data_IF_072064525476
#
_entry.id   IF_072064525476
#
_cell.length_a   1.000
_cell.length_b   1.000
_cell.length_c   1.000
_cell.angle_alpha   90.00
_cell.angle_beta   90.00
_cell.angle_gamma   90.00
#
_symmetry.space_group_name_H-M   'P 1'
#
loop_
_entity.id
_entity.type
_entity.pdbx_description
1 polymer ?
#
# COMPACT_ATOMS: atom_id res chain seq x y z
N UNK A 1 -21.95 3.58 -1.32
CA UNK A 1 -23.43 3.02 -1.15
C UNK A 1 -24.29 2.97 -0.22
N UNK A 2 -23.70 2.41 1.35
CA UNK A 2 -24.46 2.40 2.37
C UNK A 2 -24.36 3.34 2.57
N UNK A 3 -23.80 4.56 2.39
CA UNK A 3 -23.41 6.14 3.34
C UNK A 3 -24.98 6.43 2.66
N UNK A 4 -25.35 6.26 1.08
CA UNK A 4 -26.28 7.13 0.70
C UNK A 4 -27.99 6.49 1.31
N UNK A 5 -27.61 5.06 1.16
CA UNK A 5 -28.98 4.35 2.30
C UNK A 5 -28.86 4.95 3.41
N UNK A 6 -27.84 5.04 4.21
CA UNK A 6 -28.40 5.38 5.84
C UNK A 6 -28.62 6.77 5.58
N UNK A 7 -28.30 7.54 5.36
CA UNK A 7 -28.52 9.28 5.12
C UNK A 7 -29.82 9.24 4.53
N UNK A 8 -30.33 8.50 3.23
CA UNK A 8 -32.16 8.36 3.25
C UNK A 8 -32.79 7.63 4.89
N UNK A 9 -31.94 6.56 5.22
CA UNK A 9 -33.08 5.65 6.44
C UNK A 9 -32.63 6.97 7.71
N UNK A 10 -31.82 7.82 7.63
CA UNK A 10 -31.86 9.34 8.95
C UNK A 10 -33.10 9.85 8.91
N UNK A 11 -34.04 9.96 7.45
CA UNK A 11 -34.71 10.76 7.46
C UNK A 11 -36.19 10.36 8.03
N UNK A 12 -35.84 9.02 8.80
CA UNK A 12 -37.22 8.51 9.32
C UNK A 12 -36.92 8.20 11.10
N UNK A 13 -35.16 7.56 10.91
CA UNK A 13 -35.01 7.18 11.97
C UNK A 13 -33.30 7.68 12.46
N UNK A 14 -33.26 8.77 13.81
CA UNK A 14 -32.40 9.27 13.93
C UNK A 14 -31.25 8.42 14.23
N UNK A 15 -31.36 8.20 14.49
CA UNK A 15 -30.14 6.92 14.70
C UNK A 15 -29.39 6.29 13.56
N UNK A 16 -29.80 6.63 12.58
CA UNK A 16 -29.17 6.13 11.42
C UNK A 16 -28.32 7.48 10.86
N UNK A 17 -28.24 8.92 11.94
CA UNK A 17 -27.11 9.76 11.78
C UNK A 17 -25.78 9.22 12.14
N UNK A 18 -25.77 7.91 13.03
CA UNK A 18 -24.24 7.72 12.94
C UNK A 18 -23.31 7.32 11.94
N UNK A 19 -23.92 6.75 10.86
CA UNK A 19 -23.12 6.37 9.87
C UNK A 19 -22.83 7.87 8.84
N UNK A 20 -23.23 8.67 9.38
CA UNK A 20 -23.03 9.80 8.78
C UNK A 20 -21.57 10.33 9.37
N UNK A 21 -20.51 9.88 10.48
CA UNK A 21 -19.59 10.54 10.67
C UNK A 21 -18.28 9.18 10.32
N UNK A 22 -17.65 9.74 9.35
CA UNK A 22 -16.27 9.24 9.07
C UNK A 22 -15.24 8.57 9.65
N UNK A 23 -15.65 8.46 11.15
CA UNK A 23 -14.91 7.56 11.92
C UNK A 23 -15.30 6.44 12.16
N UNK A 24 -17.06 6.60 12.27
CA UNK A 24 -17.80 5.52 12.00
C UNK A 24 -17.55 4.19 10.90
N UNK A 25 -17.47 5.03 9.82
CA UNK A 25 -17.62 4.53 8.25
C UNK A 25 -16.35 4.18 8.26
N UNK A 26 -15.15 4.29 8.53
CA UNK A 26 -13.68 3.82 9.07
C UNK A 26 -13.97 2.94 9.90
N UNK A 27 -14.59 2.84 10.81
CA UNK A 27 -14.67 1.37 11.45
C UNK A 27 -15.37 0.24 10.97
N UNK A 28 -16.31 0.36 10.15
CA UNK A 28 -17.66 -0.37 9.71
C UNK A 28 -16.60 -0.92 8.45
N UNK A 29 -15.65 0.03 7.74
CA UNK A 29 -14.80 -0.47 6.36
C UNK A 29 -13.72 -0.99 6.79
N UNK A 30 -12.98 -1.11 7.87
CA UNK A 30 -12.12 -2.19 8.60
C UNK A 30 -12.83 -3.20 9.02
N UNK A 31 -13.74 -3.97 9.27
CA UNK A 31 -14.41 -4.84 9.98
C UNK A 31 -14.93 -5.38 8.74
N UNK A 32 -15.60 -4.66 7.85
CA UNK A 32 -15.79 -5.61 6.87
C UNK A 32 -15.27 -5.91 6.49
N UNK A 33 -13.87 -5.10 5.38
CA UNK A 33 -12.52 -6.06 5.08
C UNK A 33 -12.16 -6.81 5.90
N UNK A 34 -11.98 -7.08 6.90
CA UNK A 34 -11.99 -8.41 7.63
C UNK A 34 -12.86 -9.51 8.08
N UNK A 35 -13.87 -8.58 7.88
CA UNK A 35 -14.87 -9.88 7.87
C UNK A 35 -14.75 -10.66 6.25
N UNK A 36 -14.99 -9.85 5.32
CA UNK A 36 -14.47 -10.50 4.11
C UNK A 36 -13.92 -11.52 3.75
N UNK A 37 -12.65 -10.99 4.37
CA UNK A 37 -11.43 -11.72 4.40
C UNK A 37 -11.08 -12.62 4.64
N UNK A 38 -11.76 -13.05 6.01
CA UNK A 38 -12.19 -14.36 6.75
C UNK A 38 -12.93 -15.48 5.89
N UNK A 39 -14.50 -14.29 5.41
CA UNK A 39 -14.93 -15.35 4.85
C UNK A 39 -14.92 -15.74 3.42
N UNK A 40 -14.12 -15.54 2.80
CA UNK A 40 -13.65 -15.64 1.43
C UNK A 40 -12.41 -16.33 1.39
N UNK A 41 -11.28 -16.23 2.48
CA UNK A 41 -10.11 -16.59 2.42
C UNK A 41 -10.02 -18.28 2.24
N UNK A 42 -10.55 -19.15 3.03
CA UNK A 42 -10.54 -20.16 3.01
C UNK A 42 -10.99 -20.83 2.13
N UNK A 43 -12.21 -20.25 1.44
CA UNK A 43 -12.37 -20.92 0.10
C UNK A 43 -11.03 -20.77 -1.27
N UNK A 44 -10.71 -19.41 -1.50
CA UNK A 44 -10.15 -19.06 -2.28
C UNK A 44 -8.78 -19.50 -1.82
N UNK A 45 -8.21 -20.25 -0.58
CA UNK A 45 -6.97 -20.75 -0.88
C UNK A 45 -6.99 -22.55 -0.89
N UNK A 46 -8.16 -22.82 -0.61
CA UNK A 46 -8.53 -24.11 -1.40
C UNK A 46 -8.81 -24.07 -2.80
N UNK A 47 -8.95 -23.05 -3.50
CA UNK A 47 -9.52 -23.30 -4.90
C UNK A 47 -8.07 -22.96 -5.69
N UNK A 48 -7.59 -22.33 -5.11
CA UNK A 48 -5.49 -21.79 -5.66
C UNK A 48 -4.94 -23.13 -5.04
N UNK A 49 -4.98 -24.00 -4.19
CA UNK A 49 -4.25 -25.57 -4.02
C UNK A 49 -4.91 -26.36 -4.59
N UNK A 50 -5.77 -26.15 -4.77
CA UNK A 50 -6.91 -27.38 -6.23
C UNK A 50 -5.62 -27.20 -7.04
N UNK A 51 -5.72 -26.34 -7.63
CA UNK A 51 -5.26 -25.60 -8.61
C UNK A 51 -3.69 -25.84 -8.92
N UNK A 52 -3.00 -25.87 -7.74
CA UNK A 52 -1.60 -26.40 -8.02
C UNK A 52 -0.92 -24.66 -8.20
N UNK A 53 -1.15 -23.60 -8.33
CA UNK A 53 -0.77 -22.37 -8.24
C UNK A 53 0.20 -22.29 -6.81
N UNK A 54 1.00 -23.29 -7.11
CA UNK A 54 2.35 -23.01 -6.31
C UNK A 54 3.40 -22.27 -6.95
N UNK A 55 4.18 -21.20 -5.65
CA UNK A 55 5.11 -20.28 -6.93
C UNK A 55 6.39 -21.63 -6.39
N UNK A 56 6.86 -21.59 -7.82
CA UNK A 56 8.35 -22.55 -7.94
C UNK A 56 9.33 -21.81 -6.94
N UNK A 57 9.66 -22.65 -6.01
CA UNK A 57 10.81 -22.09 -5.20
C UNK A 57 12.61 -22.27 -6.35
N UNK A 58 12.81 -21.11 -5.53
CA UNK A 58 13.88 -20.73 -6.44
C UNK A 58 15.19 -21.41 -6.15
N UNK A 59 16.26 -22.35 -7.07
CA UNK A 59 16.90 -22.95 -6.20
C UNK A 59 18.90 -22.43 -6.14
N UNK A 60 18.60 -21.10 -5.68
CA UNK A 60 19.83 -20.22 -5.62
C UNK A 60 19.12 -19.19 -4.03
N UNK A 61 18.02 -19.66 -3.52
CA UNK A 61 17.45 -19.03 -2.16
C UNK A 61 17.82 -19.70 -0.89
N UNK A 62 17.71 -19.47 0.30
CA UNK A 62 17.94 -20.16 1.22
C UNK A 62 17.03 -21.81 1.47
N UNK A 63 18.08 -22.73 1.82
CA UNK A 63 17.53 -24.04 1.99
C UNK A 63 15.91 -24.00 3.03
N UNK A 64 15.73 -22.94 3.68
CA UNK A 64 14.76 -22.97 4.23
C UNK A 64 13.64 -22.72 3.75
N UNK A 65 13.28 -21.91 2.47
CA UNK A 65 12.34 -22.02 1.54
C UNK A 65 11.54 -23.27 0.60
N UNK A 66 12.40 -24.33 0.27
CA UNK A 66 11.93 -25.67 -0.17
C UNK A 66 11.00 -26.27 0.76
N UNK A 67 11.32 -25.80 1.95
CA UNK A 67 9.73 -26.69 2.59
C UNK A 67 8.71 -25.88 2.43
N UNK A 68 8.38 -24.55 1.74
CA UNK A 68 7.30 -23.74 1.42
C UNK A 68 6.79 -23.94 -0.04
N UNK A 69 7.66 -25.18 -0.65
CA UNK A 69 7.65 -25.62 -2.19
C UNK A 69 5.66 -26.13 -1.73
N UNK A 70 4.91 -25.76 -3.06
CA UNK A 70 3.72 -26.02 -3.06
C UNK A 70 2.29 -24.86 -2.29
N UNK A 71 3.14 -23.99 -1.82
CA UNK A 71 2.36 -23.21 -0.56
C UNK A 71 1.96 -22.34 -1.66
N UNK A 72 -0.25 -21.73 -2.06
CA UNK A 72 -0.19 -21.24 -3.08
C UNK A 72 0.07 -19.85 -2.78
N UNK A 73 0.30 -18.92 -4.16
CA UNK A 73 0.01 -17.73 -4.29
C UNK A 73 -0.90 -16.89 -5.15
N UNK A 74 -0.85 -16.34 -5.46
CA UNK A 74 -2.21 -14.97 -5.82
C UNK A 74 -2.84 -14.53 -4.89
N UNK A 75 -2.71 -14.32 -3.11
CA UNK A 75 -3.72 -14.19 -1.82
C UNK A 75 -3.87 -12.52 -2.12
N UNK A 76 -3.32 -11.77 -3.14
CA UNK A 76 -3.20 -10.63 -2.77
C UNK A 76 -4.96 -10.41 -3.97
N UNK A 77 -5.38 -11.11 -4.60
CA UNK A 77 -6.91 -11.29 -5.09
C UNK A 77 -7.84 -10.89 -3.63
N UNK A 78 -7.85 -11.77 -2.60
CA UNK A 78 -7.48 -11.71 -1.38
C UNK A 78 -8.80 -10.37 -0.81
N UNK A 79 -7.16 -9.44 -0.95
CA UNK A 79 -6.71 -8.26 0.11
C UNK A 79 -7.73 -7.23 -1.01
N UNK A 80 -7.27 -6.81 -2.44
CA UNK A 80 -8.20 -6.48 -3.50
C UNK A 80 -9.61 -6.25 -3.34
N UNK A 81 -10.12 -7.74 -3.31
CA UNK A 81 -11.37 -7.73 -3.45
C UNK A 81 -12.04 -7.19 -1.87
N UNK A 82 -11.03 -7.35 -0.64
CA UNK A 82 -11.97 -6.73 0.74
C UNK A 82 -11.62 -5.05 0.61
N UNK A 83 -11.08 -4.92 0.29
CA UNK A 83 -10.50 -3.38 -0.19
C UNK A 83 -11.61 -2.59 -0.98
N UNK A 84 -11.64 -2.97 -1.87
CA UNK A 84 -12.42 -3.12 -3.18
C UNK A 84 -14.23 -2.68 -2.59
N UNK A 85 -14.46 -4.29 -2.31
CA UNK A 85 -16.05 -4.15 -1.69
C UNK A 85 -16.36 -2.75 -0.16
N UNK A 86 -15.33 -3.05 0.48
CA UNK A 86 -15.67 -2.36 1.57
C UNK A 86 -15.70 -0.33 0.90
N UNK A 87 -14.70 -0.19 0.67
CA UNK A 87 -14.65 1.41 0.32
C UNK A 87 -15.67 1.52 -0.45
N UNK A 88 -16.10 0.71 -1.69
CA UNK A 88 -17.48 1.06 -2.36
C UNK A 88 -19.02 0.98 -1.51
N UNK A 89 -18.54 0.05 -0.41
CA UNK A 89 -19.84 0.16 0.50
C UNK A 89 -19.78 1.51 1.65
N UNK A 90 -18.69 1.74 2.39
CA UNK A 90 -18.99 3.09 3.25
C UNK A 90 -18.22 4.32 3.01
N UNK A 91 -17.46 4.48 1.65
CA UNK A 91 -17.02 5.92 0.96
C UNK A 91 -17.67 6.84 0.77
N UNK A 92 -17.74 7.93 0.59
CA UNK A 92 -18.51 8.92 -0.27
C UNK A 92 -17.92 8.82 -1.27
N UNK A 93 -18.72 8.38 -2.93
CA UNK A 93 -18.27 8.13 -4.14
C UNK A 93 -18.63 9.13 -5.10
N UNK A 94 -19.07 10.26 -4.11
CA UNK A 94 -18.89 11.53 -5.07
C UNK A 94 -17.46 12.31 -4.81
N UNK A 95 -16.57 11.62 -3.85
CA UNK A 95 -15.61 12.22 -3.36
C UNK A 95 -14.43 11.66 -4.68
N UNK A 96 -13.61 12.36 -5.72
CA UNK A 96 -12.35 12.12 -6.48
C UNK A 96 -11.41 11.03 -6.02
N UNK A 97 -11.18 11.67 -4.85
CA UNK A 97 -10.18 10.70 -4.07
C UNK A 97 -10.22 9.90 -4.18
N UNK A 98 -11.19 9.11 -3.74
CA UNK A 98 -11.68 7.89 -3.32
C UNK A 98 -11.59 6.91 -4.82
N UNK A 99 -11.59 7.77 -5.62
CA UNK A 99 -11.50 6.63 -7.23
C UNK A 99 -10.45 7.01 -7.90
N UNK A 100 -9.77 7.77 -7.23
CA UNK A 100 -8.11 7.93 -8.05
C UNK A 100 -7.53 6.42 -7.54
N UNK A 101 -7.57 6.42 -5.86
CA UNK A 101 -6.71 5.70 -5.20
C UNK A 101 -7.29 4.60 -5.31
N UNK A 102 -8.57 3.77 -5.70
CA UNK A 102 -9.19 2.99 -6.04
C UNK A 102 -8.50 2.28 -7.10
N UNK A 103 -8.49 3.29 -7.96
CA UNK A 103 -8.08 3.36 -9.77
C UNK A 103 -6.37 2.45 -9.56
N UNK A 104 -5.99 3.28 -8.60
CA UNK A 104 -4.22 2.34 -8.82
C UNK A 104 -4.10 1.49 -8.23
N UNK A 105 -5.15 1.71 -7.23
CA UNK A 105 -5.10 0.24 -6.19
C UNK A 105 -5.50 -1.27 -7.11
N UNK A 106 -6.73 -0.88 -8.06
CA UNK A 106 -7.33 -1.67 -8.49
C UNK A 106 -6.26 -2.33 -9.57
N UNK A 107 -5.62 -1.22 -10.65
CA UNK A 107 -4.61 -1.20 -11.75
C UNK A 107 -3.38 -2.09 -11.84
N UNK A 108 -2.60 -1.43 -10.49
CA UNK A 108 -1.56 -1.78 -10.25
C UNK A 108 -2.11 -3.88 -9.89
N UNK A 109 -2.92 -4.02 -9.31
CA UNK A 109 -3.42 -5.24 -8.67
C UNK A 109 -3.65 -5.82 -10.48
N UNK A 110 -4.04 -5.24 -11.59
CA UNK A 110 -4.72 -6.26 -12.73
C UNK A 110 -2.95 -6.11 -13.29
N UNK A 111 -1.80 -5.21 -13.27
CA UNK A 111 -0.68 -5.95 -13.66
C UNK A 111 0.42 -7.06 -13.11
N UNK A 112 -0.25 -6.97 -11.99
CA UNK A 112 0.09 -8.14 -10.58
C UNK A 112 -0.43 -9.15 -11.25
N UNK A 113 -1.54 -9.25 -11.22
CA UNK A 113 -2.49 -10.41 -11.50
C UNK A 113 -2.02 -10.76 -13.20
N UNK A 114 -1.54 -10.52 -14.14
CA UNK A 114 -1.34 -10.73 -15.20
C UNK A 114 0.13 -11.12 -15.36
N UNK A 115 1.20 -10.60 -14.47
CA UNK A 115 2.31 -11.31 -13.99
C UNK A 115 2.42 -12.39 -13.06
N UNK A 116 1.16 -13.14 -12.03
CA UNK A 116 1.04 -13.86 -11.66
C UNK A 116 0.57 -15.01 -12.69
N UNK A 117 -0.24 -14.91 -13.00
CA UNK A 117 -1.11 -15.51 -14.16
C UNK A 117 -0.08 -16.39 -15.11
N UNK A 118 1.00 -15.60 -15.93
CA UNK A 118 1.86 -15.54 -16.75
C UNK A 118 2.49 -16.94 -16.36
N UNK A 119 3.20 -16.70 -15.08
CA UNK A 119 4.33 -17.33 -14.51
C UNK A 119 3.59 -18.68 -13.29
N UNK A 120 2.62 -18.77 -13.37
CA UNK A 120 1.70 -19.84 -12.68
C UNK A 120 0.33 -20.71 -13.74
N UNK A 121 0.13 -20.22 -14.39
CA UNK A 121 -0.82 -21.00 -15.01
C UNK A 121 -0.23 -21.26 -16.48
N UNK A 122 0.29 -19.91 -16.89
CA UNK A 122 0.91 -20.35 -18.51
C UNK A 122 2.53 -21.06 -18.10
N UNK A 123 2.57 -21.37 -16.76
CA UNK A 123 3.97 -21.89 -16.82
C UNK A 123 5.28 -21.17 -17.77
N UNK A 124 5.19 -19.75 -17.76
CA UNK A 124 6.26 -19.47 -17.87
C UNK A 124 6.60 -18.59 -16.97
N UNK A 125 8.37 -19.04 -16.54
CA UNK A 125 9.30 -18.31 -15.10
C UNK A 125 9.06 -16.46 -15.62
N UNK A 126 9.32 -16.12 -16.96
CA UNK A 126 10.10 -14.77 -17.11
C UNK A 126 8.54 -13.86 -16.77
N UNK A 127 7.23 -14.22 -16.69
CA UNK A 127 6.06 -13.11 -16.31
C UNK A 127 6.12 -12.28 -17.73
N UNK A 128 5.72 -10.99 -17.20
CA UNK A 128 5.87 -9.92 -17.67
C UNK A 128 7.44 -9.50 -17.94
N UNK A 129 7.50 -9.16 -18.88
CA UNK A 129 8.76 -8.55 -18.97
C UNK A 129 8.93 -7.08 -18.30
N UNK A 130 9.99 -6.80 -17.72
CA UNK A 130 10.28 -5.78 -16.73
C UNK A 130 9.79 -4.18 -17.45
N UNK A 131 10.16 -4.07 -18.89
CA UNK A 131 9.56 -3.16 -19.21
C UNK A 131 8.36 -3.16 -19.52
N UNK A 132 7.12 -3.74 -20.08
CA UNK A 132 5.81 -4.11 -19.83
C UNK A 132 5.54 -3.59 -18.56
N UNK A 133 5.94 -4.17 -17.62
CA UNK A 133 5.61 -3.90 -16.27
C UNK A 133 5.64 -2.52 -15.87
N UNK A 134 6.91 -2.21 -16.15
CA UNK A 134 6.83 -0.28 -15.78
C UNK A 134 6.23 0.11 -16.74
N UNK A 135 5.95 -0.24 -18.15
CA UNK A 135 5.07 0.77 -18.80
C UNK A 135 3.62 0.64 -18.43
N UNK A 136 2.97 -0.32 -18.06
CA UNK A 136 1.64 -0.18 -17.60
C UNK A 136 1.73 0.29 -16.40
N UNK A 137 2.43 0.21 -15.48
CA UNK A 137 2.68 1.24 -14.29
C UNK A 137 2.61 2.46 -14.21
N UNK A 138 3.64 2.98 -15.23
CA UNK A 138 3.85 4.27 -15.54
C UNK A 138 2.11 5.17 -16.68
N UNK A 139 1.93 4.38 -17.34
CA UNK A 139 0.48 4.59 -17.83
C UNK A 139 -0.69 4.89 -16.61
N UNK A 140 -0.45 4.31 -15.92
CA UNK A 140 -1.61 4.01 -14.20
C UNK A 140 -1.50 5.33 -14.02
N UNK A 141 -0.06 5.30 -13.18
CA UNK A 141 0.52 6.56 -12.46
C UNK A 141 0.72 7.76 -12.81
N UNK A 142 0.63 8.07 -14.30
CA UNK A 142 0.35 9.49 -15.40
C UNK A 142 -1.29 9.67 -14.82
N UNK A 143 -2.04 8.72 -15.20
CA UNK A 143 -3.59 8.98 -15.23
C UNK A 143 -3.58 9.72 -14.11
N UNK A 144 -2.94 9.20 -13.03
CA UNK A 144 -3.69 9.56 -11.12
C UNK A 144 -3.02 10.90 -11.14
N UNK A 145 -1.97 11.04 -11.70
CA UNK A 145 -0.74 12.31 -11.45
C UNK A 145 -1.93 13.54 -12.44
N UNK A 146 -2.65 13.10 -13.62
CA UNK A 146 -2.44 14.15 -14.56
C UNK A 146 -3.91 14.18 -13.91
N UNK A 147 -4.90 13.45 -13.65
CA UNK A 147 -6.28 13.57 -12.73
C UNK A 147 -6.42 14.74 -11.28
N UNK A 148 -5.65 14.16 -10.78
CA UNK A 148 -5.13 14.62 -9.69
C UNK A 148 -4.97 16.34 -9.82
N UNK A 149 -3.75 16.35 -10.37
CA UNK A 149 -3.28 18.07 -10.94
C UNK A 149 -4.45 18.70 -11.37
N UNK A 150 -5.30 18.20 -12.33
CA UNK A 150 -6.47 18.90 -12.98
C UNK A 150 -7.53 19.43 -12.09
N UNK A 151 -8.24 18.34 -11.39
CA UNK A 151 -8.84 18.35 -10.23
C UNK A 151 -8.53 19.58 -9.40
N UNK A 152 -7.32 19.71 -8.81
CA UNK A 152 -7.00 21.10 -8.13
C UNK A 152 -6.76 22.52 -8.69
N UNK A 153 -6.32 22.27 -10.09
CA UNK A 153 -6.50 23.41 -10.99
C UNK A 153 -8.15 24.15 -10.68
N UNK A 154 -9.07 22.70 -11.35
CA UNK A 154 -10.19 22.99 -11.44
C UNK A 154 -11.08 23.74 -10.25
N UNK A 155 -10.79 23.52 -8.98
CA UNK A 155 -10.70 23.99 -7.90
C UNK A 155 -10.23 25.37 -7.37
N UNK A 156 -9.35 25.66 -7.93
CA UNK A 156 -8.51 26.59 -7.31
C UNK A 156 -7.46 26.24 -6.38
N UNK A 157 -7.06 25.06 -6.00
CA UNK A 157 -6.00 24.17 -5.01
C UNK A 157 -5.24 24.16 -5.23
N UNK A 158 -4.36 24.50 -6.33
CA UNK A 158 -3.03 24.01 -7.31
C UNK A 158 -2.15 24.68 -6.51
N UNK A 159 -2.05 25.72 -5.74
CA UNK A 159 -0.68 25.86 -4.98
C UNK A 159 -0.80 24.96 -4.29
N UNK A 160 -1.76 24.51 -3.11
CA UNK A 160 -1.78 23.41 -2.57
C UNK A 160 -1.68 22.21 -2.85
N UNK A 161 -2.01 22.04 -3.34
CA UNK A 161 -2.10 20.45 -4.61
C UNK A 161 -0.40 20.16 -5.32
N UNK A 162 0.56 21.40 -5.40
CA UNK A 162 1.75 21.14 -5.48
C UNK A 162 2.90 21.51 -4.96
N UNK A 163 2.07 21.89 -3.53
CA UNK A 163 3.14 22.32 -2.43
C UNK A 163 4.43 20.58 -1.96
N UNK A 164 5.23 20.39 -1.82
CA UNK A 164 5.87 19.55 -1.25
C UNK A 164 6.14 20.25 0.10
N UNK A 165 5.62 19.17 1.18
CA UNK A 165 5.72 20.02 2.37
C UNK A 165 7.08 19.15 3.36
N UNK A 166 7.99 19.50 4.12
CA UNK A 166 9.09 19.35 4.29
C UNK A 166 8.59 18.78 5.87
N UNK A 167 8.30 17.54 6.69
CA UNK A 167 8.15 17.02 7.60
C UNK A 167 9.29 18.04 9.06
N UNK A 168 8.61 17.95 10.09
CA UNK A 168 9.39 18.62 10.94
C UNK A 168 9.88 20.43 10.56
N UNK A 169 10.00 21.10 9.45
CA UNK A 169 10.04 22.00 8.82
C UNK A 169 8.73 22.62 8.43
N UNK A 170 7.74 23.03 9.00
CA UNK A 170 6.79 23.62 8.76
C UNK A 170 6.00 24.42 7.69
N UNK A 171 7.23 25.89 8.18
CA UNK A 171 7.46 26.68 7.48
C UNK A 171 8.19 26.65 6.16
N UNK A 172 8.68 25.24 5.87
CA UNK A 172 9.11 24.82 4.69
C UNK A 172 8.57 23.79 3.46
N UNK A 173 8.18 24.30 2.71
CA UNK A 173 7.51 23.98 1.70
C UNK A 173 8.29 24.75 0.58
N UNK A 174 8.29 23.48 -1.04
CA UNK A 174 8.43 23.64 -2.05
C UNK A 174 7.75 23.50 -2.73
N UNK A 175 6.85 24.36 -3.29
CA UNK A 175 6.07 24.87 -5.03
C UNK A 175 7.01 23.88 -6.10
N UNK A 176 6.11 22.84 -6.51
CA UNK A 176 6.84 22.39 -7.66
C UNK A 176 5.97 22.23 -8.94
N UNK A 177 4.67 23.12 -8.91
CA UNK A 177 3.70 23.19 -9.70
C UNK A 177 3.76 21.62 -10.67
N UNK A 178 3.69 21.89 -12.18
CA UNK A 178 3.74 20.76 -12.65
C UNK A 178 4.72 19.90 -12.47
N UNK A 179 5.77 19.98 -11.94
CA UNK A 179 6.58 19.11 -11.40
C UNK A 179 5.79 17.53 -10.56
N UNK A 180 5.16 18.55 -9.67
CA UNK A 180 4.01 17.60 -9.06
C UNK A 180 3.93 16.40 -9.83
N UNK A 181 3.51 16.29 -10.40
CA UNK A 181 3.03 15.23 -11.47
C UNK A 181 4.13 14.38 -11.32
N UNK A 182 5.54 14.34 -11.47
CA UNK A 182 6.72 13.49 -11.65
C UNK A 182 7.06 13.13 -10.55
N UNK A 183 6.97 13.76 -9.08
CA UNK A 183 6.67 13.14 -7.63
C UNK A 183 5.09 12.36 -7.75
N UNK A 184 4.37 12.68 -7.91
CA UNK A 184 3.18 11.85 -8.14
C UNK A 184 4.04 9.89 -8.46
N UNK A 185 4.13 10.64 -9.46
CA UNK A 185 4.59 9.42 -10.68
C UNK A 185 5.58 7.96 -9.69
N UNK A 186 6.86 8.82 -9.14
CA UNK A 186 7.69 8.30 -8.89
C UNK A 186 7.31 7.69 -7.16
N UNK A 187 6.49 8.13 -6.80
CA UNK A 187 5.53 8.06 -5.13
C UNK A 187 5.16 6.60 -5.69
N UNK A 188 3.83 6.51 -6.47
CA UNK A 188 3.13 5.70 -6.93
C UNK A 188 4.03 4.33 -7.47
N UNK A 189 4.60 4.66 -8.24
CA UNK A 189 5.69 3.63 -9.16
C UNK A 189 6.96 2.57 -7.91
N UNK A 190 7.29 4.06 -7.52
CA UNK A 190 8.49 3.79 -6.87
C UNK A 190 7.81 3.03 -5.49
N UNK A 191 7.01 2.92 -4.69
CA UNK A 191 6.16 2.34 -3.14
C UNK A 191 5.78 1.04 -3.74
N UNK A 192 5.14 0.66 -5.10
CA UNK A 192 4.55 -0.08 -6.09
C UNK A 192 5.54 -1.06 -5.84
N UNK A 193 6.81 -0.61 -6.94
CA UNK A 193 7.92 -1.74 -6.82
C UNK A 193 9.10 -2.20 -5.42
N UNK A 194 8.78 -0.96 -4.01
CA UNK A 194 9.61 -1.26 -3.30
C UNK A 194 8.95 -2.42 -2.35
N UNK A 195 7.15 -2.20 -2.20
CA UNK A 195 6.47 -3.10 -1.49
C UNK A 195 7.06 -4.83 -2.46
N UNK A 196 7.07 -4.88 -3.32
CA UNK A 196 7.14 -5.83 -4.23
C UNK A 196 8.04 -6.55 -3.73
N UNK A 197 9.71 -5.71 -3.83
CA UNK A 197 11.12 -6.13 -3.50
C UNK A 197 10.76 -6.82 -1.41
N UNK A 198 9.64 -6.52 -1.05
CA UNK A 198 9.85 -6.33 0.42
C UNK A 198 9.15 -7.62 0.98
N UNK A 199 8.58 -8.22 -0.10
CA UNK A 199 7.66 -9.54 -0.34
C UNK A 199 8.10 -10.69 -0.60
N UNK A 200 8.85 -10.78 0.64
CA UNK A 200 10.15 -12.12 0.14
C UNK A 200 10.04 -12.91 1.23
N UNK A 201 9.16 -12.48 2.49
CA UNK A 201 9.20 -13.80 3.84
C UNK A 201 7.87 -13.34 4.02
N UNK A 202 7.17 -14.27 4.60
CA UNK A 202 5.78 -14.69 5.16
C UNK A 202 5.33 -13.48 5.76
N UNK A 203 4.55 -12.79 5.59
CA UNK A 203 4.13 -11.53 6.57
C UNK A 203 4.83 -10.25 6.69
N UNK A 204 5.74 -10.55 5.96
CA UNK A 204 7.14 -9.61 6.40
C UNK A 204 6.40 -8.14 5.62
N UNK A 205 5.63 -8.06 4.39
CA UNK A 205 5.15 -6.92 3.87
C UNK A 205 4.12 -6.61 3.97
N UNK A 206 3.41 -7.45 4.28
CA UNK A 206 1.88 -6.80 5.04
C UNK A 206 1.60 -6.62 6.09
N UNK A 207 2.13 -6.28 7.05
CA UNK A 207 2.18 -5.55 8.52
C UNK A 207 2.97 -4.51 8.05
N UNK A 208 4.13 -4.59 7.28
CA UNK A 208 4.12 -2.74 7.22
C UNK A 208 3.25 -2.17 6.58
N UNK A 209 2.44 -2.64 5.53
CA UNK A 209 1.47 -2.29 4.73
C UNK A 209 0.53 -1.90 5.30
N UNK A 210 -0.13 -2.20 6.40
CA UNK A 210 -1.13 -1.95 7.87
C UNK A 210 -0.45 -1.05 8.52
N UNK A 211 0.11 -1.23 8.88
CA UNK A 211 0.91 0.17 9.95
C UNK A 211 0.82 1.52 9.13
N UNK A 212 1.87 1.52 7.93
CA UNK A 212 1.90 2.64 7.48
C UNK A 212 0.42 2.97 6.51
N UNK A 213 -0.28 2.21 6.23
CA UNK A 213 -1.35 2.69 5.62
C UNK A 213 -2.55 3.32 6.66
N UNK A 214 -2.38 2.61 7.77
CA UNK A 214 -2.97 3.14 8.58
C UNK A 214 -2.65 4.37 9.47
N UNK A 215 -1.66 4.60 9.29
CA UNK A 215 -1.12 5.98 9.94
C UNK A 215 -1.15 7.12 8.50
N UNK A 216 -1.41 6.91 7.37
CA UNK A 216 -1.96 7.68 6.24
C UNK A 216 -3.11 8.15 6.70
N UNK A 217 -3.76 7.24 6.94
CA UNK A 217 -5.32 7.46 7.22
C UNK A 217 -5.87 7.92 8.49
N UNK A 218 -4.81 8.35 9.67
CA UNK A 218 -4.98 9.49 10.35
C UNK A 218 -4.69 10.64 9.91
N UNK A 219 -3.10 10.88 8.72
CA UNK A 219 -2.70 12.24 8.37
C UNK A 219 -4.20 12.67 7.49
N UNK A 220 -4.97 11.48 6.53
CA UNK A 220 -5.75 11.75 6.03
C UNK A 220 -6.70 12.42 6.61
N UNK A 221 -7.51 11.71 7.76
CA UNK A 221 -8.01 12.66 8.79
C UNK A 221 -8.00 13.96 8.76
N UNK A 222 -6.74 14.06 9.78
CA UNK A 222 -6.45 15.32 10.13
C UNK A 222 -6.15 16.68 8.81
N UNK A 223 -5.49 15.70 7.84
CA UNK A 223 -5.74 17.48 6.66
C UNK A 223 -6.92 17.48 6.31
N UNK A 224 -7.86 16.82 6.15
CA UNK A 224 -9.33 16.73 5.93
C UNK A 224 -10.29 17.56 6.74
N UNK A 225 -9.98 18.05 7.87
CA UNK A 225 -10.63 18.66 8.82
C UNK A 225 -10.09 20.16 8.85
N UNK A 226 -10.67 21.17 9.01
CA UNK A 226 -10.39 22.37 9.01
C UNK A 226 -9.27 22.60 10.32
N UNK A 227 -10.49 22.33 11.40
CA UNK A 227 -9.60 22.63 12.71
C UNK A 227 -8.87 21.75 12.85
N UNK A 228 -8.21 20.58 12.74
CA UNK A 228 -7.49 19.90 12.91
C UNK A 228 -5.84 20.13 12.17
N UNK A 229 -6.22 20.78 10.79
CA UNK A 229 -5.24 21.37 9.92
C UNK A 229 -4.55 22.52 10.84
N UNK A 230 -5.69 23.42 11.11
CA UNK A 230 -5.07 24.75 11.95
C UNK A 230 -4.51 24.51 13.14
N UNK A 231 -4.98 23.36 13.75
CA UNK A 231 -4.45 23.16 15.08
C UNK A 231 -2.88 22.52 14.98
N UNK A 232 -3.12 21.78 13.97
CA UNK A 232 -1.72 20.82 13.94
C UNK A 232 -0.57 21.93 12.50
N UNK A 233 -1.39 23.13 11.89
CA UNK A 233 -0.34 23.73 11.06
C UNK A 233 0.44 23.10 9.99
N UNK A 234 -0.74 22.15 9.15
CA UNK A 234 -0.49 21.37 7.66
C UNK A 234 -1.85 22.10 7.02
N UNK A 235 -1.59 21.53 5.76
CA UNK A 235 -2.45 22.07 4.66
C UNK A 235 -3.63 21.45 5.10
N UNK A 236 -5.23 22.35 4.74
CA UNK A 236 -6.02 21.95 4.76
C UNK A 236 -6.59 21.27 3.25
N UNK A 237 -6.81 20.28 3.06
CA UNK A 237 -7.48 19.66 1.91
C UNK A 237 -8.91 18.95 1.55
N UNK A 238 -9.38 19.41 1.13
CA UNK A 238 -11.27 19.51 1.47
C UNK A 238 -11.71 18.08 0.41
N UNK A 239 -11.83 17.22 1.37
CA UNK A 239 -12.33 16.00 0.61
C UNK A 239 -11.06 14.75 1.36
N UNK A 240 -10.17 14.85 1.63
CA UNK A 240 -8.97 14.11 2.02
C UNK A 240 -9.43 13.16 3.10
N UNK A 241 -10.62 13.37 4.14
CA UNK A 241 -10.81 12.57 5.39
C UNK A 241 -11.57 11.67 4.52
N UNK A 242 -12.68 11.26 3.35
CA UNK A 242 -12.62 10.17 3.07
C UNK A 242 -11.65 8.74 2.94
N UNK A 243 -10.06 9.73 2.59
CA UNK A 243 -9.59 8.59 2.66
C UNK A 243 -9.30 7.78 3.58
N UNK A 244 -9.41 8.44 5.07
CA UNK A 244 -9.44 7.43 5.76
C UNK A 244 -10.50 5.57 5.94
N UNK A 245 -11.01 6.16 4.96
CA UNK A 245 -12.34 5.32 5.32
C UNK A 245 -11.44 3.98 4.05
N UNK A 246 -10.84 4.11 3.21
CA UNK A 246 -9.95 3.27 2.40
C UNK A 246 -8.96 2.75 3.03
N UNK A 247 -7.94 3.48 3.85
CA UNK A 247 -6.75 3.45 4.81
C UNK A 247 -7.20 2.33 5.66
N UNK A 248 -8.48 2.64 6.17
CA UNK A 248 -9.49 1.20 7.10
C UNK A 248 -9.20 -0.25 6.43
N UNK A 249 -10.07 -0.18 5.24
CA UNK A 249 -10.81 -0.97 4.37
C UNK A 249 -9.34 -1.78 4.28
N UNK A 250 -7.78 -0.76 3.84
CA UNK A 250 -6.75 -1.75 3.85
C UNK A 250 -5.68 -2.13 4.70
N UNK A 251 -6.27 -1.49 5.96
CA UNK A 251 -5.72 -1.72 7.28
C UNK A 251 -6.62 -3.28 7.70
N UNK A 252 -7.88 -3.57 7.51
CA UNK A 252 -8.98 -4.65 7.68
C UNK A 252 -8.66 -5.42 6.47
N UNK A 253 -8.48 -5.35 5.60
CA UNK A 253 -7.96 -6.27 4.34
C UNK A 253 -6.56 -7.09 4.96
N UNK A 254 -5.48 -5.99 5.08
CA UNK A 254 -4.32 -6.85 5.52
C UNK A 254 -4.16 -7.22 6.39
N UNK A 255 -4.53 -7.00 7.67
CA UNK A 255 -4.71 -8.05 8.55
C UNK A 255 -5.65 -9.10 8.42
N UNK A 256 -6.82 -9.29 8.31
CA UNK A 256 -7.33 -10.87 7.37
C UNK A 256 -6.40 -11.55 6.67
N UNK A 257 -5.78 -10.74 5.91
CA UNK A 257 -4.87 -11.57 4.81
C UNK A 257 -3.72 -12.21 5.78
N UNK A 258 -3.26 -11.46 6.77
CA UNK A 258 -2.16 -11.53 7.69
C UNK A 258 -2.54 -13.08 8.31
N UNK A 259 -3.79 -12.83 8.56
CA UNK A 259 -4.05 -14.36 9.25
C UNK A 259 -3.58 -15.31 8.88
N UNK A 260 -3.65 -15.77 7.38
CA UNK A 260 -2.99 -16.95 6.38
C UNK A 260 -1.67 -16.60 5.99
N UNK A 261 -1.42 -15.59 5.74
CA UNK A 261 0.22 -15.24 5.21
C UNK A 261 1.12 -15.50 6.40
N UNK A 262 0.92 -15.02 7.91
CA UNK A 262 1.98 -15.25 9.16
C UNK A 262 2.58 -16.99 8.88
N UNK A 263 4.13 -16.66 9.10
CA UNK A 263 4.85 -17.68 9.18
C UNK A 263 4.15 -19.11 9.86
N UNK A 264 4.35 -20.61 9.58
CA UNK A 264 4.21 -21.02 8.34
C UNK A 264 3.16 -20.15 7.19
N UNK A 265 3.35 -19.70 6.48
CA UNK A 265 2.05 -18.98 5.24
C UNK A 265 1.20 -19.96 4.84
N UNK A 266 -0.14 -20.12 5.18
CA UNK A 266 -0.88 -20.96 4.03
C UNK A 266 -1.38 -20.35 2.65
N UNK A 267 -0.63 -18.80 2.61
CA UNK A 267 -0.97 -18.62 0.87
C UNK A 267 0.32 -17.30 1.03
N UNK A 268 0.43 -17.02 -0.29
CA UNK A 268 1.56 -16.06 -0.83
C UNK A 268 0.64 -14.55 -1.41
N UNK A 269 1.29 -13.68 -0.84
CA UNK A 269 0.94 -12.41 -1.77
C UNK A 269 1.06 -12.08 -3.18
N UNK A 270 1.81 -12.26 -3.69
CA UNK A 270 1.84 -12.32 -4.92
C UNK A 270 2.08 -11.26 -5.75
N UNK A 271 2.42 -10.87 -7.13
CA UNK A 271 2.96 -9.87 -7.25
C UNK A 271 1.22 -8.92 -7.64
N UNK A 272 -0.06 -9.37 -7.18
CA UNK A 272 -1.54 -8.83 -7.23
C UNK A 272 -1.36 -8.06 -6.34
N UNK A 273 -0.65 -8.49 -4.94
CA UNK A 273 -0.76 -7.78 -3.74
C UNK A 273 0.12 -6.86 -3.67
N UNK A 274 1.38 -7.31 -3.96
CA UNK A 274 2.58 -6.33 -3.48
C UNK A 274 2.79 -4.96 -4.42
N UNK A 275 2.40 -5.15 -5.64
CA UNK A 275 2.12 -3.94 -6.32
C UNK A 275 1.06 -2.97 -5.93
N UNK A 276 -0.15 -3.35 -5.69
CA UNK A 276 -1.30 -3.21 -5.88
C UNK A 276 -1.24 -2.08 -4.03
N UNK A 277 -0.49 -2.58 -3.07
CA UNK A 277 -0.68 -2.26 -2.24
C UNK A 277 0.94 -0.79 -2.27
N UNK A 278 1.61 -1.48 -2.30
CA UNK A 278 2.62 -0.40 -2.23
C UNK A 278 2.56 0.72 -3.66
N UNK A 279 1.48 0.51 -4.53
CA UNK A 279 0.86 1.82 -5.26
C UNK A 279 -0.14 2.63 -4.50
N UNK A 280 -1.05 1.91 -3.83
CA UNK A 280 -1.44 2.87 -2.66
C UNK A 280 -1.65 3.31 -1.58
N UNK A 281 -0.45 3.08 -1.49
CA UNK A 281 0.62 3.86 0.00
C UNK A 281 0.89 5.13 -0.69
N UNK A 282 1.17 4.98 -2.37
CA UNK A 282 2.14 5.99 -2.76
C UNK A 282 0.77 6.94 -2.97
N UNK A 283 0.07 6.77 -3.88
CA UNK A 283 -1.15 7.67 -4.39
C UNK A 283 -1.90 7.89 -3.05
N UNK A 284 -2.20 7.42 -1.70
CA UNK A 284 -2.52 7.73 -0.78
C UNK A 284 -1.86 9.39 -0.11
N UNK A 285 -0.35 8.88 -0.04
CA UNK A 285 0.56 9.81 0.61
C UNK A 285 0.41 11.03 -0.56
N UNK A 286 0.70 11.14 -1.48
CA UNK A 286 0.33 12.07 -2.30
C UNK A 286 -0.91 12.97 -2.45
N UNK A 287 -2.41 12.35 -2.40
CA UNK A 287 -3.52 12.59 -1.71
C UNK A 287 -3.31 13.78 -0.69
N UNK A 288 -2.59 12.76 0.39
CA UNK A 288 -3.06 13.96 2.13
C UNK A 288 -1.52 14.75 2.08
N UNK A 289 -0.72 14.86 0.76
CA UNK A 289 0.70 15.71 1.26
C UNK A 289 1.71 15.45 1.74
N UNK A 290 1.57 14.21 2.11
CA UNK A 290 2.50 13.52 3.33
C UNK A 290 3.91 12.43 2.23
N UNK A 291 4.31 12.91 1.00
CA UNK A 291 4.76 12.55 0.47
C UNK A 291 6.06 11.92 1.18
N UNK A 292 6.92 12.94 1.83
CA UNK A 292 8.30 12.57 2.02
C UNK A 292 8.34 12.19 3.85
N UNK A 293 7.12 12.14 4.52
CA UNK A 293 6.45 11.15 5.46
C UNK A 293 6.29 9.88 4.57
N UNK A 294 5.85 9.22 4.01
CA UNK A 294 5.55 8.10 3.56
C UNK A 294 7.03 7.40 3.22
N UNK A 295 7.91 8.32 2.82
CA UNK A 295 9.33 7.44 3.18
C UNK A 295 10.12 7.72 4.19
N UNK A 296 9.71 7.87 5.09
CA UNK A 296 10.40 7.77 6.47
C UNK A 296 9.29 7.19 6.64
N UNK A 297 8.00 6.70 6.87
CA UNK A 297 7.22 5.84 7.59
C UNK A 297 7.40 4.06 6.88
N UNK A 298 7.55 4.59 5.48
CA UNK A 298 7.64 3.21 4.88
C UNK A 298 9.31 3.17 4.56
N UNK A 299 10.14 3.35 5.09
CA UNK A 299 11.95 3.27 5.92
C UNK A 299 12.06 2.23 5.37
N UNK A 300 11.47 1.17 5.79
CA UNK A 300 11.69 -0.68 5.73
C UNK A 300 11.29 -0.87 3.87
N UNK A 301 10.40 -0.38 3.28
CA UNK A 301 10.34 -0.67 2.09
C UNK A 301 11.18 0.13 0.76
N UNK A 302 12.04 1.40 1.42
CA UNK A 302 12.47 2.11 1.19
C UNK A 302 13.75 2.11 0.97
N UNK A 303 14.66 0.95 2.19
CA UNK A 303 16.16 0.24 2.73
C UNK A 303 15.74 -1.06 2.01
N UNK A 304 14.93 -1.54 1.89
CA UNK A 304 15.04 -3.17 1.09
C UNK A 304 15.37 -2.62 -0.51
N UNK A 305 14.73 -1.39 -1.46
CA UNK A 305 14.91 -1.18 -2.19
C UNK A 305 16.65 -0.88 -2.77
N UNK A 306 16.54 0.82 -1.92
CA UNK A 306 18.10 0.78 -2.31
C UNK A 306 19.03 -0.51 -1.97
N UNK A 307 18.80 -1.26 -1.01
CA UNK A 307 19.94 -2.20 -0.89
C UNK A 307 20.17 -3.17 -2.14
N UNK A 308 18.66 -3.61 -3.18
CA UNK A 308 18.84 -4.01 -4.23
C UNK A 308 19.43 -2.98 -5.41
N UNK A 309 19.20 -1.90 -5.46
CA UNK A 309 19.68 -0.77 -5.83
C UNK A 309 21.30 -1.26 -5.86
N UNK A 310 22.29 -0.69 -4.54
CA UNK A 310 23.56 -0.85 -3.98
C UNK A 310 24.20 -2.08 -5.34
N UNK A 311 23.64 -2.89 -4.36
CA UNK A 311 24.16 -4.34 -4.93
C UNK A 311 24.09 -4.58 -6.29
N UNK A 312 23.27 -4.01 -7.15
CA UNK A 312 23.28 -4.26 -8.57
C UNK A 312 24.01 -3.71 -9.25
N UNK A 313 24.27 -2.22 -8.58
CA UNK A 313 24.96 -0.92 -8.92
C UNK A 313 26.40 -1.21 -8.78
N UNK A 314 26.88 -1.76 -7.31
CA UNK A 314 28.33 -2.34 -7.24
C UNK A 314 28.92 -3.28 -7.97
N UNK A 315 28.01 -4.45 -8.41
CA UNK A 315 28.16 -5.64 -9.11
C UNK A 315 28.79 -5.26 -10.49
N UNK A 316 27.68 -4.54 -11.15
CA UNK A 316 27.95 -3.56 -12.14
C UNK A 316 29.04 -3.26 -12.50
N UNK A 317 29.62 -2.37 -11.91
CA UNK A 317 30.87 -1.49 -11.71
C UNK A 317 32.09 -2.38 -11.57
N UNK A 318 31.94 -2.73 -9.97
CA UNK A 318 33.35 -3.63 -9.56
C UNK A 318 33.07 -4.68 -9.14
N UNK A 319 32.29 -5.67 -10.00
CA UNK A 319 32.34 -6.94 -10.27
C UNK A 319 32.00 -7.75 -8.28
N UNK A 320 31.58 -7.18 -7.33
CA UNK A 320 32.04 -7.37 -5.91
C UNK A 320 30.39 -7.20 -5.72
N UNK A 321 30.22 -7.67 -5.10
CA UNK A 321 28.79 -7.73 -3.82
C UNK A 321 28.76 -6.70 -2.41
N UNK A 322 28.07 -6.18 -2.23
CA UNK A 322 28.10 -5.47 -0.79
C UNK A 322 27.62 -6.38 0.10
N UNK A 323 26.24 -7.01 0.09
CA UNK A 323 26.05 -7.93 0.55
C UNK A 323 25.94 -8.90 0.52
N UNK A 324 25.46 -10.15 1.46
CA UNK A 324 25.45 -11.54 1.50
C UNK A 324 24.37 -11.69 -0.28
N UNK A 325 23.20 -11.32 -0.07
CA UNK A 325 22.11 -11.20 -1.16
C UNK A 325 21.74 -10.05 -0.64
N UNK A 326 20.10 -9.93 -1.97
CA UNK A 326 19.52 -8.55 -2.11
C UNK A 326 18.32 -9.12 -1.89
N UNK A 327 17.35 -8.17 -1.77
CA UNK A 327 17.25 -7.16 -0.73
C UNK A 327 17.68 -7.95 0.45
N UNK A 328 17.56 -6.87 1.40
CA UNK A 328 18.63 -7.18 3.31
C UNK A 328 17.86 -8.58 4.27
N UNK A 329 16.44 -8.59 3.74
CA UNK A 329 15.86 -9.73 4.44
C UNK A 329 16.64 -11.21 4.17
N UNK A 330 16.63 -11.24 3.19
CA UNK A 330 17.71 -12.62 2.86
C UNK A 330 19.19 -12.60 3.39
N UNK A 331 19.60 -10.93 3.75
CA UNK A 331 21.10 -11.07 3.79
C UNK A 331 21.14 -11.14 5.42
N UNK A 332 19.92 -10.98 6.32
CA UNK A 332 20.37 -11.58 7.36
C UNK A 332 19.68 -13.19 8.09
N UNK A 333 19.14 -13.38 6.68
CA UNK A 333 18.36 -14.99 6.59
C UNK A 333 20.09 -15.99 6.71
N UNK A 334 21.00 -15.35 5.34
CA UNK A 334 22.43 -15.70 5.08
C UNK A 334 23.23 -15.23 6.46
N UNK A 335 22.94 -14.61 7.09
CA UNK A 335 23.66 -14.40 8.57
C UNK A 335 23.54 -14.99 9.19
N UNK A 336 22.50 -16.03 9.19
CA UNK A 336 21.66 -17.42 10.20
C UNK A 336 20.27 -16.72 11.38
N UNK A 337 20.12 -15.63 10.73
CA UNK A 337 18.71 -15.21 11.63
C UNK A 337 17.49 -16.14 11.05
N UNK A 338 16.92 -16.74 12.13
CA UNK A 338 15.57 -17.47 11.54
C UNK A 338 14.82 -16.27 11.35
N UNK A 339 13.75 -17.24 10.17
CA UNK A 339 12.94 -16.03 9.21
C UNK A 339 11.68 -15.47 9.99
N UNK A 340 11.21 -15.82 11.20
CA UNK A 340 10.13 -15.31 11.91
C UNK A 340 11.06 -13.91 12.87
N UNK A 341 12.16 -14.15 13.24
CA UNK A 341 13.15 -13.15 14.03
C UNK A 341 13.40 -12.09 12.62
N UNK A 342 13.41 -12.08 11.70
CA UNK A 342 13.64 -11.33 10.79
C UNK A 342 12.61 -10.44 10.67
N UNK A 343 11.31 -11.20 10.49
CA UNK A 343 9.70 -10.65 10.04
C UNK A 343 9.60 -9.66 11.53
N UNK A 344 9.65 -9.63 12.66
CA UNK A 344 9.07 -9.66 13.79
C UNK A 344 10.03 -8.64 14.14
N UNK A 345 11.14 -8.13 13.78
CA UNK A 345 12.17 -7.47 13.61
C UNK A 345 12.38 -5.94 12.67
N UNK A 346 11.27 -6.92 11.68
CA UNK A 346 11.04 -5.68 10.23
C UNK A 346 9.59 -4.57 10.46
N UNK A 347 9.23 -5.38 11.87
CA UNK A 347 7.49 -4.86 11.98
C UNK A 347 7.94 -3.70 13.42
N UNK A 348 9.07 -4.43 13.65
CA UNK A 348 9.17 -2.90 15.49
C UNK A 348 9.62 -2.06 14.57
N UNK A 349 10.99 -2.27 13.19
CA UNK A 349 11.29 -1.23 13.02
C UNK A 349 10.15 -0.01 12.44
N UNK A 350 9.35 -0.56 11.41
CA UNK A 350 7.90 -0.11 11.08
C UNK A 350 7.15 0.97 12.15
N UNK A 351 6.93 -0.02 13.27
CA UNK A 351 6.53 0.60 14.31
C UNK A 351 7.35 2.24 15.06
N UNK A 352 8.69 1.45 14.88
CA UNK A 352 9.65 3.05 15.34
C UNK A 352 9.32 4.04 14.02
N UNK A 353 9.35 3.91 13.11
CA UNK A 353 9.08 4.84 11.57
C UNK A 353 7.77 5.42 11.65
N UNK A 354 6.77 4.59 11.82
CA UNK A 354 5.46 5.20 11.72
C UNK A 354 5.57 6.23 12.88
N UNK A 355 5.98 5.71 13.85
CA UNK A 355 5.76 6.95 15.04
C UNK A 355 6.64 7.83 14.69
N UNK A 356 7.97 7.89 14.52
CA UNK A 356 8.92 9.37 14.01
C UNK A 356 8.07 9.78 12.87
N UNK A 357 7.05 9.11 11.48
CA UNK A 357 6.30 9.69 10.81
C UNK A 357 5.21 10.83 11.29
N UNK A 358 4.21 10.05 12.58
CA UNK A 358 3.31 10.77 13.03
C UNK A 358 3.56 11.69 14.15
N UNK A 359 4.85 11.94 14.57
CA UNK A 359 5.45 12.96 15.44
C UNK A 359 5.08 14.32 14.45
N UNK A 360 6.00 14.16 13.28
CA UNK A 360 5.91 15.62 12.37
C UNK A 360 4.65 16.25 12.72
N UNK A 361 3.44 15.85 12.21
CA UNK A 361 2.31 16.42 12.75
C UNK A 361 2.25 16.99 14.34
N UNK A 362 2.89 17.23 15.04
CA UNK A 362 2.74 17.93 16.24
C UNK A 362 4.41 18.81 16.42
N UNK A 363 5.44 18.55 16.04
CA UNK A 363 7.06 19.04 15.99
C UNK A 363 7.27 19.60 15.21
N UNK A 364 7.14 21.01 15.68
CA UNK A 364 7.01 22.41 14.94
C UNK A 364 8.79 22.70 14.83
#
# INVERSE_FOLDING_TARGET
MLLYLTTYLAQFESGFNVFSYLTMRAILGALTALVLSFVIGPRMIRKLSHNQVGQPVRDDGPDTHLIKAGTPTMGGALILTSIAVSTLLWSDLENIFVWVVLFVTLAFGVIGYVDDYKKLILQNPAGISAKQKIFWQSVAAIIAAIALYYFAEANGTLDTATALLIPYFKDWTIQLGMSQMLVTYLFIVGFSNAVNLTDGLDGLAIMPTVLVGGALGLFAYVTGNVNFSEYLGIPYVAGTGEIMVFCAALAGAGLGFLWFNTYPAQVFMGDIGALSLGAALGAVAVVVRQEIVLAIMGGVFVVETLSVIIQVGSFKLTGKRVFRMAPLHHHFELKGWAEPKVIVRFWIITVILVLIGLASLKIR
#
